data_IF_951138463655
#
_entry.id   IF_951138463655
#
_cell.length_a   1.000
_cell.length_b   1.000
_cell.length_c   1.000
_cell.angle_alpha   90.00
_cell.angle_beta   90.00
_cell.angle_gamma   90.00
#
_symmetry.space_group_name_H-M   'P 1'
#
loop_
_entity.id
_entity.type
_entity.pdbx_description
1 polymer ?
#
# COMPACT_ATOMS: atom_id res chain seq x y z
N UNK A 1 -1.10 24.82 13.67
CA UNK A 1 -0.41 24.05 12.57
C UNK A 1 0.70 24.21 12.62
N UNK A 2 1.50 25.71 12.32
CA UNK A 2 3.23 25.68 12.61
C UNK A 2 3.90 24.89 13.67
N UNK A 3 3.66 24.81 15.26
CA UNK A 3 3.85 24.40 16.18
C UNK A 3 4.23 22.91 16.06
N UNK A 4 3.07 22.35 15.23
CA UNK A 4 3.24 21.10 15.75
C UNK A 4 3.72 19.99 14.42
N UNK A 5 4.47 21.01 13.22
CA UNK A 5 5.96 21.12 12.47
C UNK A 5 6.96 21.00 13.58
N UNK A 6 7.20 21.69 14.04
CA UNK A 6 8.06 21.84 15.08
C UNK A 6 8.65 20.93 16.35
N UNK A 7 7.26 20.29 16.11
CA UNK A 7 7.73 18.94 17.24
C UNK A 7 8.14 17.65 16.03
N UNK A 8 8.04 17.19 15.75
CA UNK A 8 8.12 16.19 14.78
C UNK A 8 9.79 15.94 14.56
N UNK A 9 10.12 15.18 15.25
CA UNK A 9 11.83 14.35 14.91
C UNK A 9 12.19 14.45 13.81
N UNK A 10 13.49 14.61 13.74
CA UNK A 10 14.13 14.45 11.99
C UNK A 10 13.67 13.21 11.23
N UNK A 11 13.72 12.55 12.08
CA UNK A 11 13.70 11.19 11.34
C UNK A 11 12.15 10.67 11.12
N UNK A 12 11.03 11.55 11.76
CA UNK A 12 10.16 10.82 11.78
C UNK A 12 9.53 11.41 10.18
N UNK A 13 8.15 10.94 10.01
CA UNK A 13 7.69 11.94 9.19
C UNK A 13 5.81 11.38 8.99
N UNK A 14 5.34 12.49 9.08
CA UNK A 14 3.97 13.13 9.13
C UNK A 14 2.73 12.29 7.71
N UNK A 15 2.44 11.35 8.05
CA UNK A 15 1.65 11.05 6.73
C UNK A 15 0.36 11.26 7.08
N UNK A 16 -0.50 11.98 6.20
CA UNK A 16 -1.64 12.94 6.40
C UNK A 16 -2.21 11.91 5.07
N UNK A 17 -3.85 11.45 4.90
CA UNK A 17 -4.57 11.15 4.01
C UNK A 17 -5.62 12.04 3.97
N UNK A 18 -5.77 13.01 3.31
CA UNK A 18 -7.15 13.55 2.97
C UNK A 18 -8.20 13.16 2.01
N UNK A 19 -9.37 12.36 2.90
CA UNK A 19 -10.07 11.23 2.21
C UNK A 19 -11.07 12.27 0.68
N UNK A 20 -11.00 13.29 1.34
CA UNK A 20 -12.07 14.29 0.48
C UNK A 20 -11.18 15.24 -0.94
N UNK A 21 -10.19 14.73 -0.41
CA UNK A 21 -9.26 15.12 -1.88
C UNK A 21 -8.73 13.81 -2.74
N UNK A 22 -8.64 12.72 -2.06
CA UNK A 22 -8.13 11.37 -2.69
C UNK A 22 -6.53 11.51 -3.25
N UNK A 23 -5.82 12.67 -1.87
CA UNK A 23 -4.98 12.74 -1.73
C UNK A 23 -3.89 12.64 -0.36
N UNK A 24 -3.03 12.62 -0.48
CA UNK A 24 -1.72 12.09 0.37
C UNK A 24 -0.59 13.20 0.43
N UNK A 25 -0.16 13.19 1.98
CA UNK A 25 0.56 14.48 2.07
C UNK A 25 1.90 13.79 3.01
N UNK A 26 2.98 13.84 2.78
CA UNK A 26 3.96 12.95 3.38
C UNK A 26 4.85 14.56 3.82
N UNK A 27 5.35 14.77 5.38
CA UNK A 27 5.97 16.24 5.62
C UNK A 27 6.80 15.56 6.81
N UNK A 28 7.84 16.01 6.59
CA UNK A 28 9.05 15.89 7.34
C UNK A 28 10.28 16.93 7.59
N UNK A 29 10.87 16.91 8.25
CA UNK A 29 12.06 17.51 8.25
C UNK A 29 13.14 17.05 7.44
N UNK A 30 13.84 18.01 6.99
CA UNK A 30 15.07 17.89 6.17
C UNK A 30 16.36 18.74 6.52
N UNK A 31 17.76 18.23 6.19
CA UNK A 31 18.51 20.13 6.36
C UNK A 31 19.42 19.47 5.25
N UNK A 32 19.33 20.64 4.60
CA UNK A 32 20.55 20.94 3.48
C UNK A 32 21.43 22.04 3.50
N UNK A 33 22.38 22.08 3.18
CA UNK A 33 23.53 22.88 3.71
C UNK A 33 23.43 23.48 5.08
N UNK A 34 23.12 22.58 6.26
CA UNK A 34 23.10 23.12 7.19
C UNK A 34 21.68 24.00 8.02
N UNK A 35 20.87 24.48 7.11
CA UNK A 35 19.54 25.06 7.12
C UNK A 35 18.64 23.67 7.23
N UNK A 36 17.69 24.11 8.18
CA UNK A 36 16.34 23.49 8.58
C UNK A 36 15.56 23.76 7.61
N UNK A 37 14.93 22.51 6.94
CA UNK A 37 13.65 22.94 5.87
C UNK A 37 12.50 21.75 5.94
N UNK A 38 11.35 22.33 6.25
CA UNK A 38 10.05 21.37 5.83
C UNK A 38 9.71 20.48 4.51
N UNK A 39 9.87 19.69 3.80
CA UNK A 39 9.94 19.17 2.81
C UNK A 39 8.08 18.30 3.29
N UNK A 40 7.36 18.75 1.90
CA UNK A 40 5.86 18.48 1.72
C UNK A 40 6.05 17.69 0.44
N UNK A 41 5.68 16.52 0.00
CA UNK A 41 5.23 15.50 -0.99
C UNK A 41 4.10 15.23 -0.84
N UNK A 42 3.06 15.14 -2.06
CA UNK A 42 1.88 15.11 -2.68
C UNK A 42 2.02 13.76 -3.64
N UNK A 43 0.65 12.91 -3.08
CA UNK A 43 0.58 11.87 -4.43
C UNK A 43 -0.89 11.87 -4.25
N UNK A 44 -1.50 11.68 -5.74
CA UNK A 44 -2.88 11.09 -5.58
C UNK A 44 -3.29 9.81 -5.24
N UNK A 45 -4.17 9.28 -4.41
CA UNK A 45 -4.37 7.85 -4.15
C UNK A 45 -5.23 6.93 -5.49
N UNK A 46 -6.46 7.96 -6.30
CA UNK A 46 -7.27 7.13 -7.00
C UNK A 46 -6.75 7.91 -8.31
N UNK A 47 -7.87 7.44 -9.10
CA UNK A 47 -7.80 7.44 -10.65
C UNK A 47 -9.35 8.04 -11.19
N UNK A 48 -9.70 8.72 -11.99
CA UNK A 48 -11.14 8.43 -12.82
C UNK A 48 -11.60 7.34 -12.97
N UNK A 49 -12.34 6.59 -13.37
CA UNK A 49 -12.73 5.57 -13.76
C UNK A 49 -12.45 4.91 -15.27
N UNK A 50 -12.78 5.85 -15.64
CA UNK A 50 -12.28 6.23 -17.28
C UNK A 50 -10.82 6.13 -17.66
N UNK A 51 -9.89 6.42 -17.10
CA UNK A 51 -8.41 6.45 -17.01
C UNK A 51 -8.54 5.04 -16.45
N UNK A 52 -8.78 4.30 -15.81
CA UNK A 52 -8.36 2.98 -15.68
C UNK A 52 -9.47 1.90 -16.27
N UNK A 53 -10.19 2.57 -17.09
CA UNK A 53 -10.76 1.46 -18.06
C UNK A 53 -10.11 1.59 -19.08
N UNK A 54 -9.00 2.89 -20.04
CA UNK A 54 -8.25 2.71 -21.32
C UNK A 54 -6.90 2.33 -20.63
N UNK A 55 -6.90 1.45 -19.54
CA UNK A 55 -5.44 1.25 -19.33
C UNK A 55 -5.28 -0.22 -19.51
N UNK A 56 -4.82 -0.65 -20.16
CA UNK A 56 -4.83 -2.00 -20.47
C UNK A 56 -4.58 -3.17 -19.82
N UNK A 57 -3.73 -2.82 -18.54
CA UNK A 57 -3.37 -3.70 -16.95
C UNK A 57 -3.13 -3.44 -15.90
N UNK A 58 -2.09 -1.98 -16.19
CA UNK A 58 -1.52 -1.55 -14.33
C UNK A 58 -1.42 0.05 -14.96
N UNK A 59 -1.74 1.16 -14.41
CA UNK A 59 -1.34 2.28 -14.35
C UNK A 59 0.02 2.83 -13.60
N UNK A 60 1.26 3.10 -14.60
CA UNK A 60 2.55 3.76 -14.24
C UNK A 60 2.04 5.07 -13.01
N UNK A 61 2.45 4.75 -11.59
CA UNK A 61 2.57 6.59 -10.58
C UNK A 61 3.44 6.36 -10.27
N UNK A 62 4.01 7.69 -10.39
CA UNK A 62 5.29 8.34 -9.97
C UNK A 62 4.82 8.96 -8.14
N UNK A 63 5.20 8.83 -7.65
CA UNK A 63 5.49 9.59 -6.06
C UNK A 63 6.75 9.94 -6.13
N UNK A 64 7.16 11.26 -5.31
CA UNK A 64 5.45 12.00 -5.47
C UNK A 64 4.97 12.79 -6.88
N UNK A 65 3.84 13.14 -6.77
CA UNK A 65 3.46 14.01 -7.80
C UNK A 65 4.27 15.00 -8.03
N UNK A 66 3.78 15.98 -6.84
CA UNK A 66 4.51 17.04 -6.76
C UNK A 66 5.15 17.28 -5.22
N UNK A 67 6.83 17.85 -4.64
CA UNK A 67 7.24 18.25 -3.92
C UNK A 67 8.13 19.36 -3.75
N UNK A 68 7.48 20.34 -2.33
CA UNK A 68 7.80 21.62 -2.48
C UNK A 68 8.77 21.59 -0.94
N UNK A 69 9.74 22.06 -0.67
CA UNK A 69 10.47 22.45 0.70
C UNK A 69 10.12 24.58 1.28
N UNK A 70 10.07 24.81 2.61
CA UNK A 70 9.95 26.07 3.43
C UNK A 70 10.64 25.62 4.26
N UNK A 71 11.35 26.84 4.67
CA UNK A 71 11.90 27.07 6.19
C UNK A 71 10.85 27.36 7.06
N UNK A 72 11.05 26.85 8.47
CA UNK A 72 9.97 26.90 9.49
C UNK A 72 9.66 28.37 9.62
N UNK A 73 10.44 29.85 9.32
CA UNK A 73 10.46 31.18 9.70
C UNK A 73 9.28 31.33 7.97
N UNK A 74 9.25 31.13 6.94
CA UNK A 74 8.50 31.39 6.06
C UNK A 74 7.08 30.49 6.13
N UNK A 75 7.18 29.61 6.64
CA UNK A 75 5.75 28.68 7.57
C UNK A 75 4.93 29.58 8.39
N UNK A 76 5.66 30.43 9.38
CA UNK A 76 4.94 31.00 10.25
C UNK A 76 4.12 32.07 9.59
N UNK A 77 4.68 32.65 8.43
CA UNK A 77 3.72 33.94 7.56
C UNK A 77 2.55 33.10 7.10
N UNK A 78 2.65 31.91 6.80
CA UNK A 78 1.23 31.36 6.63
C UNK A 78 0.38 31.11 8.05
N UNK A 79 0.57 31.55 9.17
CA UNK A 79 -0.70 31.40 10.22
C UNK A 79 -1.13 32.39 9.81
N UNK A 80 -2.12 32.04 9.26
CA UNK A 80 -3.94 32.93 9.65
C UNK A 80 -4.38 33.09 10.87
N UNK A 81 -4.41 33.98 11.73
CA UNK A 81 -5.48 34.36 12.78
C UNK A 81 -6.89 33.92 12.52
N UNK A 82 -7.45 33.53 12.79
CA UNK A 82 -8.86 32.65 12.60
C UNK A 82 -9.44 33.82 13.86
N UNK A 83 -10.28 34.47 12.92
CA UNK A 83 -11.41 35.39 13.71
C UNK A 83 -12.91 34.15 13.62
N UNK A 84 -13.19 33.57 14.89
CA UNK A 84 -14.06 32.70 14.56
C UNK A 84 -15.77 33.10 14.28
N UNK A 85 -16.08 33.10 12.67
CA UNK A 85 -17.17 33.50 12.48
C UNK A 85 -17.95 31.94 13.05
N UNK A 86 -18.57 31.82 13.82
CA UNK A 86 -19.67 30.74 13.78
C UNK A 86 -20.92 30.47 12.61
N UNK A 87 -20.08 30.41 11.31
CA UNK A 87 -20.83 29.72 9.85
C UNK A 87 -21.23 28.22 10.40
N UNK A 88 -22.11 27.77 10.24
CA UNK A 88 -22.30 26.12 10.07
C UNK A 88 -22.27 26.23 8.51
N UNK A 89 -20.70 25.87 8.09
CA UNK A 89 -20.14 25.22 7.10
C UNK A 89 -21.26 24.47 6.20
N UNK A 90 -21.89 23.83 5.55
CA UNK A 90 -22.33 23.16 5.29
C UNK A 90 -21.71 22.15 3.94
N UNK A 91 -20.82 21.15 4.22
CA UNK A 91 -19.47 20.58 3.53
C UNK A 91 -20.63 19.69 2.40
N UNK A 92 -21.50 20.16 1.56
CA UNK A 92 -21.46 19.47 0.37
C UNK A 92 -20.36 18.50 -0.43
N UNK A 93 -20.23 17.14 0.46
CA UNK A 93 -19.46 16.04 -0.36
C UNK A 93 -19.64 15.65 -1.73
N UNK A 94 -18.52 15.64 -2.61
CA UNK A 94 -18.54 15.18 -3.64
C UNK A 94 -17.44 15.15 -4.00
N UNK A 95 -15.87 16.05 -3.97
CA UNK A 95 -15.26 16.27 -4.95
C UNK A 95 -14.03 15.37 -4.93
N UNK A 96 -14.09 14.47 -6.06
CA UNK A 96 -13.12 13.39 -6.43
C UNK A 96 -11.72 14.08 -7.02
N UNK A 97 -11.95 15.45 -7.16
CA UNK A 97 -10.89 15.87 -7.29
C UNK A 97 -9.32 16.70 -6.45
N UNK A 98 -8.38 16.18 -6.20
CA UNK A 98 -7.22 16.83 -5.44
C UNK A 98 -7.15 18.16 -5.75
N UNK A 99 -7.42 18.74 -6.12
CA UNK A 99 -7.83 20.42 -6.37
C UNK A 99 -6.83 20.99 -5.38
N UNK A 100 -7.64 21.26 -4.06
CA UNK A 100 -6.89 21.75 -3.23
C UNK A 100 -5.62 21.79 -2.51
N UNK A 101 -5.46 20.44 -2.43
CA UNK A 101 -4.05 19.67 -2.37
C UNK A 101 -3.15 20.33 -3.31
N UNK A 102 -3.21 19.64 -4.59
CA UNK A 102 -2.52 19.91 -6.15
C UNK A 102 -2.62 20.78 -6.52
N UNK A 103 -3.10 21.82 -6.55
CA UNK A 103 -3.35 22.88 -6.84
C UNK A 103 -3.72 24.26 -6.46
N UNK A 104 -3.06 24.16 -5.13
CA UNK A 104 -3.54 25.51 -3.93
C UNK A 104 -2.53 25.39 -3.32
N UNK A 105 -2.04 23.85 -2.76
CA UNK A 105 -1.58 23.80 -1.38
C UNK A 105 -0.28 23.69 -1.88
N UNK A 106 0.17 22.89 -2.95
CA UNK A 106 1.27 22.69 -3.27
C UNK A 106 1.89 23.81 -3.63
N UNK A 107 1.15 24.19 -4.74
CA UNK A 107 1.96 26.26 -5.29
C UNK A 107 2.25 26.87 -4.25
N UNK A 108 1.25 27.40 -3.49
CA UNK A 108 1.67 28.01 -2.27
C UNK A 108 2.15 27.63 -1.08
N UNK A 109 2.85 26.34 -1.24
CA UNK A 109 3.84 26.17 -0.75
C UNK A 109 5.40 26.24 -1.19
N UNK A 110 5.33 25.99 -2.61
CA UNK A 110 6.17 26.39 -3.28
C UNK A 110 6.70 28.27 -3.92
N UNK A 111 5.67 28.54 -4.08
CA UNK A 111 5.70 29.86 -3.89
C UNK A 111 6.26 30.44 -2.60
N UNK A 112 6.08 30.11 -1.63
CA UNK A 112 6.87 30.85 -0.34
C UNK A 112 8.33 29.97 0.48
N UNK A 113 8.51 28.95 -0.41
CA UNK A 113 9.61 28.45 -0.08
C UNK A 113 10.31 27.84 -1.65
N UNK A 114 10.58 26.34 -2.47
CA UNK A 114 11.06 25.98 -3.16
C UNK A 114 10.92 25.18 -3.62
N UNK A 115 10.58 24.77 -4.89
CA UNK A 115 10.47 23.38 -5.96
C UNK A 115 11.36 22.36 -4.91
N UNK A 116 11.11 21.18 -4.78
CA UNK A 116 12.15 20.58 -4.42
C UNK A 116 11.78 18.66 -5.13
N UNK A 117 13.63 18.89 -5.48
CA UNK A 117 13.41 17.44 -6.80
C UNK A 117 13.55 16.27 -5.92
N UNK A 118 12.51 15.31 -5.07
CA UNK A 118 12.54 14.42 -4.34
C UNK A 118 12.47 13.64 -5.74
N UNK A 119 13.16 12.43 -5.26
CA UNK A 119 13.78 11.31 -5.88
C UNK A 119 12.32 10.55 -5.90
N UNK A 120 11.54 9.64 -7.26
CA UNK A 120 10.72 9.05 -7.73
C UNK A 120 10.68 7.82 -7.89
N UNK A 121 9.78 7.65 -6.61
CA UNK A 121 9.13 5.89 -6.65
C UNK A 121 8.43 5.69 -7.46
N UNK A 122 8.22 5.00 -8.50
CA UNK A 122 7.62 3.98 -9.25
C UNK A 122 6.45 2.92 -9.14
N UNK A 123 5.11 2.98 -8.90
CA UNK A 123 4.89 1.72 -8.92
C UNK A 123 3.77 1.87 -9.78
N UNK A 124 3.59 0.05 -9.96
CA UNK A 124 2.31 -0.08 -11.06
C UNK A 124 1.50 -0.41 -9.86
N UNK A 125 -0.02 0.63 -9.66
CA UNK A 125 -1.40 0.59 -9.06
C UNK A 125 -1.95 0.35 -10.10
N UNK A 126 -2.55 -1.22 -9.88
CA UNK A 126 -3.82 -1.51 -10.30
C UNK A 126 -4.86 -1.25 -9.75
N UNK A 127 -5.94 -0.23 -10.28
CA UNK A 127 -7.12 0.20 -10.14
C UNK A 127 -8.28 -1.63 -10.94
N UNK A 128 -8.70 -2.05 -10.38
CA UNK A 128 -10.02 -2.61 -10.63
C UNK A 128 -11.20 -2.04 -10.46
N UNK A 129 -11.88 -2.02 -11.74
CA UNK A 129 -13.36 -1.61 -11.34
C UNK A 129 -14.72 -2.56 -12.47
N UNK A 130 -14.97 -3.02 -10.76
CA UNK A 130 -15.62 -4.27 -11.46
C UNK A 130 -16.92 -4.01 -11.19
N UNK A 131 -17.76 -3.49 -12.47
CA UNK A 131 -19.32 -2.93 -12.32
C UNK A 131 -20.01 -4.32 -12.02
N UNK A 132 -20.24 -5.30 -11.47
CA UNK A 132 -20.73 -5.90 -11.27
C UNK A 132 -22.40 -6.30 -10.72
N UNK A 133 -23.57 -4.77 -11.58
CA UNK A 133 -24.54 -4.78 -11.23
C UNK A 133 -24.73 -3.74 -9.93
N UNK A 134 -23.60 -3.23 -8.85
CA UNK A 134 -23.56 -1.93 -8.31
C UNK A 134 -23.47 -0.98 -8.79
N UNK A 135 -24.13 -0.06 -8.30
CA UNK A 135 -23.99 1.60 -8.68
C UNK A 135 -22.63 2.46 -8.58
N UNK A 136 -21.70 1.55 -7.90
CA UNK A 136 -20.39 1.73 -7.58
C UNK A 136 -19.38 0.78 -7.83
N UNK A 137 -18.05 0.69 -8.70
CA UNK A 137 -17.17 -0.04 -8.84
C UNK A 137 -16.38 -0.34 -7.61
N UNK A 138 -15.97 -1.39 -7.40
CA UNK A 138 -15.37 -1.92 -6.63
C UNK A 138 -14.12 -1.48 -6.66
N UNK A 139 -13.32 -0.66 -5.32
CA UNK A 139 -12.03 0.23 -5.56
C UNK A 139 -11.27 -0.50 -4.48
N UNK A 140 -9.91 -0.83 -4.67
CA UNK A 140 -9.01 -1.10 -3.38
C UNK A 140 -9.15 0.11 -2.75
N UNK A 141 -8.44 0.03 -1.26
CA UNK A 141 -8.76 1.16 -0.33
C UNK A 141 -7.24 2.07 -0.73
N UNK A 142 -7.90 3.44 -0.57
CA UNK A 142 -6.40 4.15 -1.64
C UNK A 142 -5.55 4.47 0.01
N UNK A 143 -6.07 4.32 1.35
CA UNK A 143 -5.27 4.53 2.42
C UNK A 143 -4.19 3.44 2.40
N UNK A 144 -4.64 2.29 1.90
CA UNK A 144 -3.54 1.45 1.74
C UNK A 144 -2.69 1.35 0.55
N UNK A 145 -2.44 2.33 -0.28
CA UNK A 145 -1.76 2.68 -1.24
C UNK A 145 -0.86 3.77 -0.43
N UNK A 146 -1.13 4.79 0.61
CA UNK A 146 -0.45 5.84 1.27
C UNK A 146 0.39 5.17 1.82
N UNK A 147 -0.23 4.17 3.09
CA UNK A 147 1.00 3.50 3.93
C UNK A 147 1.78 2.64 3.16
N UNK A 148 2.07 1.74 2.32
CA UNK A 148 2.42 1.42 1.62
C UNK A 148 3.50 2.31 0.72
N UNK A 149 3.44 3.19 -0.02
CA UNK A 149 4.06 4.50 -0.45
C UNK A 149 4.74 5.15 0.73
N UNK A 150 4.20 5.89 1.75
CA UNK A 150 4.91 5.96 3.25
C UNK A 150 6.30 5.02 3.66
N UNK A 151 5.41 3.87 3.93
CA UNK A 151 6.73 2.94 4.65
C UNK A 151 8.04 2.63 3.89
N UNK A 152 7.65 2.45 2.48
CA UNK A 152 8.92 2.52 1.41
C UNK A 152 9.85 3.71 1.34
N UNK A 153 9.13 4.96 1.66
CA UNK A 153 10.16 5.94 1.13
C UNK A 153 10.74 5.93 2.98
N UNK A 154 9.89 5.60 3.73
CA UNK A 154 10.55 5.64 5.11
C UNK A 154 11.57 4.90 5.05
N UNK A 155 12.05 3.74 4.89
CA UNK A 155 12.96 2.54 4.50
C UNK A 155 13.80 3.29 3.46
N UNK A 156 13.75 4.14 2.64
CA UNK A 156 14.42 4.44 1.56
C UNK A 156 15.24 5.39 1.93
N UNK A 157 14.50 6.46 2.81
CA UNK A 157 15.15 7.61 4.07
C UNK A 157 16.77 6.65 5.14
N UNK A 158 15.82 5.75 5.42
CA UNK A 158 16.71 5.28 6.76
C UNK A 158 17.90 4.45 6.26
N UNK A 159 17.44 4.30 5.72
CA UNK A 159 18.76 2.82 4.84
C UNK A 159 19.17 3.29 3.02
N UNK A 160 18.99 4.13 2.71
CA UNK A 160 19.25 5.07 1.23
C UNK A 160 17.99 4.02 0.02
N UNK A 161 18.35 4.18 -0.84
CA UNK A 161 17.57 3.53 -1.88
C UNK A 161 17.22 2.17 -2.11
N UNK A 162 18.49 1.60 -2.03
CA UNK A 162 18.94 -0.11 -2.64
C UNK A 162 18.25 -0.84 -1.21
N UNK A 163 19.28 -0.53 -0.01
CA UNK A 163 18.63 -1.17 1.42
C UNK A 163 17.68 -0.72 1.65
N UNK A 164 16.75 0.63 1.37
CA UNK A 164 15.21 0.41 2.11
C UNK A 164 14.35 -0.11 0.83
N UNK A 165 14.75 -0.51 -0.54
CA UNK A 165 14.05 -1.20 -1.07
C UNK A 165 13.72 -2.70 -0.59
N UNK A 166 15.26 -3.48 -0.64
CA UNK A 166 15.38 -4.64 -0.03
C UNK A 166 14.36 -5.08 1.43
N UNK A 167 14.66 -3.40 2.72
CA UNK A 167 13.89 -3.70 3.40
C UNK A 167 12.47 -3.58 3.22
N UNK A 168 11.85 -3.01 2.26
CA UNK A 168 10.08 -3.12 2.29
C UNK A 168 9.77 -4.25 1.71
N UNK A 169 10.46 -4.56 0.82
CA UNK A 169 10.01 -6.34 0.09
C UNK A 169 10.33 -7.42 1.75
N UNK A 170 11.12 -6.88 2.55
CA UNK A 170 11.21 -8.15 3.60
C UNK A 170 10.16 -7.71 4.70
N UNK A 171 9.53 -6.47 4.71
CA UNK A 171 8.14 -5.65 5.56
C UNK A 171 6.77 -6.67 4.93
N UNK A 172 7.07 -6.35 3.45
CA UNK A 172 5.35 -7.22 2.74
C UNK A 172 6.04 -8.11 2.93
N UNK A 173 6.50 -9.31 2.99
CA UNK A 173 7.17 -11.01 3.24
C UNK A 173 6.02 -10.81 4.53
N UNK A 174 7.21 -9.90 6.06
CA UNK A 174 6.94 -10.68 7.11
C UNK A 174 4.89 -10.40 7.09
N UNK A 175 4.45 -9.27 6.72
CA UNK A 175 3.32 -8.57 7.02
C UNK A 175 2.20 -9.86 6.47
N UNK A 176 2.93 -10.21 4.99
CA UNK A 176 1.74 -11.30 4.26
C UNK A 176 2.10 -12.61 5.39
N UNK A 177 2.82 -13.23 5.63
CA UNK A 177 3.38 -13.98 6.39
C UNK A 177 2.50 -13.89 7.76
N UNK A 178 2.34 -13.20 8.63
CA UNK A 178 1.59 -13.26 9.45
C UNK A 178 -0.04 -13.37 9.34
N UNK A 179 -0.43 -12.17 8.09
CA UNK A 179 -1.75 -12.32 7.39
C UNK A 179 -2.07 -13.19 7.22
N UNK A 180 -1.41 -14.19 6.51
CA UNK A 180 -1.78 -15.72 6.39
C UNK A 180 -1.68 -16.54 7.74
N UNK A 181 -1.22 -16.68 8.53
CA UNK A 181 -1.16 -17.41 10.18
C UNK A 181 -2.10 -17.06 10.43
N UNK A 182 -2.75 -15.52 10.46
CA UNK A 182 -3.86 -15.40 11.74
C UNK A 182 -5.06 -15.98 10.49
N UNK A 183 -4.86 -15.68 9.34
CA UNK A 183 -5.86 -16.17 8.03
C UNK A 183 -6.84 -17.36 8.48
N UNK A 184 -5.56 -18.24 8.52
CA UNK A 184 -5.62 -20.04 8.29
C UNK A 184 -6.42 -20.17 9.26
N UNK A 185 -7.72 -21.44 8.40
CA UNK A 185 -9.15 -21.44 9.02
C UNK A 185 -9.68 -20.44 9.31
N UNK A 186 -9.62 -19.39 8.97
CA UNK A 186 -10.96 -18.41 8.92
C UNK A 186 -11.17 -17.55 7.72
N UNK A 187 -10.31 -17.94 6.68
CA UNK A 187 -10.73 -17.15 5.24
C UNK A 187 -11.29 -18.59 4.48
N UNK A 188 -12.02 -18.00 3.36
CA UNK A 188 -12.17 -19.26 2.22
C UNK A 188 -10.76 -19.55 1.94
N UNK A 189 -10.75 -21.47 1.45
CA UNK A 189 -9.38 -21.48 0.86
C UNK A 189 -8.55 -21.08 0.00
N UNK A 190 -9.68 -20.31 -1.30
CA UNK A 190 -9.37 -19.49 -2.19
C UNK A 190 -8.44 -18.31 -1.81
N UNK A 191 -8.82 -17.43 -1.08
CA UNK A 191 -8.44 -16.45 -0.68
C UNK A 191 -7.10 -16.80 -0.18
N UNK A 192 -7.25 -17.77 0.79
CA UNK A 192 -5.35 -18.33 1.68
C UNK A 192 -4.55 -18.83 0.51
N UNK A 193 -5.04 -19.24 -0.83
CA UNK A 193 -4.14 -19.77 -1.63
C UNK A 193 -3.78 -18.76 -2.43
N UNK A 194 -4.56 -17.59 -2.43
CA UNK A 194 -4.26 -16.26 -3.18
C UNK A 194 -3.29 -15.34 -2.36
N UNK A 195 -3.15 -15.15 -1.12
CA UNK A 195 -1.81 -14.68 -0.03
C UNK A 195 -0.79 -15.68 -0.04
N UNK A 196 -0.81 -16.88 0.04
CA UNK A 196 0.28 -17.78 0.01
C UNK A 196 0.70 -17.08 -1.82
N UNK A 197 0.24 -17.27 -3.01
CA UNK A 197 0.77 -16.74 -3.64
C UNK A 197 1.13 -15.93 -4.14
N UNK A 198 0.64 -14.48 -3.31
CA UNK A 198 2.05 -13.46 -3.16
C UNK A 198 2.79 -13.22 -2.41
N UNK A 199 2.80 -14.36 -1.39
CA UNK A 199 3.72 -14.19 -0.50
C UNK A 199 5.22 -15.20 -1.29
N UNK A 200 5.04 -16.10 -1.70
CA UNK A 200 5.83 -16.86 -2.59
C UNK A 200 6.47 -15.91 -3.41
N UNK A 201 5.68 -15.79 -4.09
CA UNK A 201 5.98 -14.31 -5.15
C UNK A 201 6.82 -13.47 -5.05
N UNK A 202 6.70 -13.10 -3.63
CA UNK A 202 7.43 -11.84 -3.07
C UNK A 202 8.99 -12.34 -3.04
N UNK A 203 9.13 -13.30 -2.16
CA UNK A 203 10.24 -13.76 -1.99
C UNK A 203 10.99 -14.21 -2.82
N UNK A 204 10.21 -14.82 -4.35
CA UNK A 204 11.35 -15.07 -4.77
C UNK A 204 11.81 -13.55 -6.11
N UNK A 205 11.09 -12.58 -5.53
CA UNK A 205 11.78 -11.04 -6.08
C UNK A 205 12.74 -10.90 -5.17
N UNK A 206 12.17 -11.24 -3.65
CA UNK A 206 13.87 -10.71 -3.14
C UNK A 206 15.10 -11.50 -3.01
N UNK A 207 14.93 -12.76 -3.67
CA UNK A 207 15.82 -13.59 -4.12
C UNK A 207 16.97 -13.08 -4.93
N UNK A 208 16.28 -12.74 -5.92
CA UNK A 208 16.19 -11.87 -7.37
C UNK A 208 16.92 -10.53 -6.58
N UNK A 209 16.83 -10.19 -5.98
CA UNK A 209 17.18 -8.62 -5.31
C UNK A 209 18.55 -9.02 -4.81
N UNK A 210 18.68 -10.07 -3.74
CA UNK A 210 19.69 -10.52 -3.18
C UNK A 210 21.53 -10.64 -4.23
N UNK A 211 20.97 -11.34 -5.56
CA UNK A 211 21.84 -11.69 -6.06
C UNK A 211 22.34 -10.08 -7.23
N UNK A 212 21.43 -8.95 -6.83
CA UNK A 212 21.98 -8.23 -7.69
C UNK A 212 22.35 -6.55 -6.82
N UNK A 213 22.69 -7.39 -5.45
CA UNK A 213 23.05 -6.47 -4.12
C UNK A 213 24.36 -6.24 -4.67
N UNK A 214 24.81 -4.48 -4.78
CA UNK A 214 26.04 -4.20 -4.83
C UNK A 214 27.09 -4.37 -3.90
N UNK A 215 28.36 -4.90 -3.62
CA UNK A 215 29.30 -5.71 -2.98
C UNK A 215 29.33 -4.56 -1.21
N UNK A 216 29.02 -3.81 -1.51
CA UNK A 216 29.30 -2.05 -0.53
C UNK A 216 27.94 -2.31 0.22
N UNK A 217 26.76 -3.08 -0.21
CA UNK A 217 25.75 -3.22 0.83
C UNK A 217 25.52 -4.17 1.22
N UNK A 218 26.24 -5.39 0.73
CA UNK A 218 26.23 -7.11 1.14
C UNK A 218 26.04 -7.18 2.65
N UNK A 219 26.88 -6.47 3.04
CA UNK A 219 27.76 -6.70 5.00
C UNK A 219 26.79 -6.49 5.16
N UNK A 220 25.48 -5.22 5.04
CA UNK A 220 24.45 -4.90 5.64
C UNK A 220 22.72 -5.52 5.57
N UNK A 221 23.08 -6.20 4.33
CA UNK A 221 21.70 -6.71 3.76
C UNK A 221 22.09 -8.33 4.26
N UNK A 222 23.36 -8.92 4.36
CA UNK A 222 23.40 -10.42 4.89
C UNK A 222 22.73 -10.69 6.12
N UNK A 223 22.46 -10.32 7.32
CA UNK A 223 22.32 -10.32 8.49
C UNK A 223 20.71 -10.47 8.37
N UNK A 224 20.02 -9.68 7.35
CA UNK A 224 18.71 -9.37 7.12
C UNK A 224 17.86 -10.81 6.40
N UNK A 225 18.66 -11.16 5.39
CA UNK A 225 18.56 -12.49 5.01
C UNK A 225 19.08 -13.97 5.93
N UNK A 226 19.76 -13.74 6.72
CA UNK A 226 19.85 -14.98 7.82
C UNK A 226 19.03 -14.98 8.57
N UNK A 227 18.76 -13.77 9.17
CA UNK A 227 17.42 -13.91 10.03
C UNK A 227 15.75 -14.01 9.74
N UNK A 228 15.52 -13.12 8.44
CA UNK A 228 14.09 -13.38 8.01
C UNK A 228 13.94 -13.86 7.07
N UNK A 229 14.73 -14.77 6.30
CA UNK A 229 14.49 -15.34 5.75
C UNK A 229 13.79 -16.77 5.85
N UNK A 230 14.55 -17.41 6.53
CA UNK A 230 14.45 -18.50 7.56
C UNK A 230 13.16 -18.76 7.92
N UNK A 231 12.60 -17.46 8.33
CA UNK A 231 11.14 -17.17 9.42
C UNK A 231 10.15 -17.27 8.43
N UNK A 232 10.41 -16.59 7.38
CA UNK A 232 9.22 -16.13 6.32
C UNK A 232 9.23 -17.95 5.48
N UNK A 233 10.06 -18.70 5.48
CA UNK A 233 10.21 -19.95 5.24
C UNK A 233 9.26 -20.77 5.54
N UNK A 234 9.76 -21.39 6.94
CA UNK A 234 8.81 -21.86 8.11
C UNK A 234 7.72 -21.04 7.97
N UNK A 235 7.18 -19.93 7.63
CA UNK A 235 5.71 -19.37 7.77
C UNK A 235 5.16 -20.13 6.70
N UNK A 236 5.56 -19.95 5.26
CA UNK A 236 4.77 -20.72 3.91
C UNK A 236 5.26 -21.99 4.39
N UNK A 237 5.66 -22.88 5.04
CA UNK A 237 6.07 -24.16 5.15
C UNK A 237 5.13 -24.35 6.21
N UNK A 238 4.76 -24.27 7.13
CA UNK A 238 3.15 -24.37 8.20
C UNK A 238 2.24 -23.69 7.52
N UNK A 239 2.09 -22.75 6.96
CA UNK A 239 0.56 -22.28 5.97
C UNK A 239 0.08 -23.59 5.12
N UNK A 240 1.44 -24.12 4.42
CA UNK A 240 1.12 -25.01 3.55
C UNK A 240 0.59 -26.30 4.06
N UNK A 241 0.91 -26.89 5.25
CA UNK A 241 1.02 -28.18 6.03
C UNK A 241 -0.81 -28.19 6.59
N UNK A 242 -0.75 -26.39 7.22
CA UNK A 242 -2.22 -26.17 7.74
C UNK A 242 -3.45 -26.03 6.35
N UNK A 243 -2.95 -25.92 5.42
CA UNK A 243 -3.83 -25.68 3.85
C UNK A 243 -4.45 -27.16 3.63
N UNK A 244 -3.30 -27.81 3.05
CA UNK A 244 -3.68 -28.97 2.45
C UNK A 244 -4.06 -30.17 3.48
N UNK A 245 -4.09 -29.86 4.93
CA UNK A 245 -5.02 -30.40 5.89
C UNK A 245 -6.58 -30.42 5.96
N UNK A 246 -6.49 -29.35 5.48
CA UNK A 246 -8.18 -28.37 5.50
C UNK A 246 -8.61 -28.77 3.97
N UNK A 247 -7.77 -28.83 3.06
CA UNK A 247 -8.06 -29.15 1.88
C UNK A 247 -8.53 -31.00 1.59
N UNK A 248 -7.54 -31.61 2.04
CA UNK A 248 -7.98 -33.38 2.59
C UNK A 248 -9.23 -33.44 3.27
N UNK A 249 -9.53 -32.34 4.59
CA UNK A 249 -11.17 -32.80 4.94
C UNK A 249 -11.93 -32.26 4.70
N UNK A 250 -11.33 -30.73 3.65
CA UNK A 250 -12.90 -30.25 2.60
C UNK A 250 -13.11 -31.25 1.11
N UNK A 251 -12.03 -32.27 0.81
CA UNK A 251 -12.44 -32.90 -0.30
C UNK A 251 -13.42 -34.18 0.03
N UNK A 252 -12.83 -35.00 1.26
CA UNK A 252 -13.99 -35.59 1.91
C UNK A 252 -14.94 -35.74 2.22
N UNK A 253 -14.88 -34.20 3.05
CA UNK A 253 -16.78 -34.09 2.89
C UNK A 253 -17.40 -33.45 1.87
N UNK A 254 -16.97 -33.26 0.42
CA UNK A 254 -17.14 -33.22 -0.72
C UNK A 254 -17.32 -34.60 -1.92
N UNK A 255 -16.67 -35.28 -1.07
CA UNK A 255 -17.00 -36.59 -1.73
C UNK A 255 -18.21 -37.08 -1.44
N UNK A 256 -19.61 -37.07 -2.71
CA UNK A 256 -20.80 -37.17 -2.95
C UNK A 256 -20.76 -38.80 -2.42
N UNK A 257 -21.39 -39.34 -1.27
CA UNK A 257 -21.47 -40.44 -1.70
C UNK A 257 -23.00 -41.11 -2.61
N UNK A 258 -22.31 -41.29 -3.78
CA UNK A 258 -23.62 -41.59 -4.73
C UNK A 258 -24.05 -42.97 -4.13
N UNK A 259 -25.32 -42.67 -3.80
CA UNK A 259 -25.93 -43.78 -3.47
C UNK A 259 -26.32 -45.05 -4.54
N UNK A 260 -26.01 -46.28 -4.46
CA UNK A 260 -26.33 -47.56 -5.29
C UNK A 260 -27.67 -47.31 -5.75
N UNK A 261 -27.71 -47.08 -6.99
CA UNK A 261 -29.26 -47.01 -7.71
C UNK A 261 -29.66 -48.99 -7.72
N UNK A 262 -30.79 -48.83 -6.49
CA UNK A 262 -31.28 -50.32 -6.73
C UNK A 262 -31.60 -51.07 -7.87
N UNK A 263 -30.54 -52.31 -8.50
CA UNK A 263 -30.96 -52.86 -10.01
C UNK A 263 -32.20 -53.82 -9.42
N UNK A 264 -33.59 -52.70 -10.11
CA UNK A 264 -34.68 -53.29 -10.04
C UNK A 264 -35.86 -52.26 -10.30
N UNK A 265 -36.14 -52.16 -11.54
CA UNK A 265 -37.10 -51.50 -12.32
C UNK A 265 -38.50 -52.54 -11.73
N UNK A 266 -39.55 -52.91 -11.15
CA UNK A 266 -40.25 -53.46 -11.30
C UNK A 266 -41.29 -53.60 -12.84
N UNK A 267 -41.20 -54.50 -13.45
CA UNK A 267 -41.43 -55.09 -14.83
C UNK A 267 -43.18 -54.75 -14.39
N UNK A 268 -43.66 -53.64 -14.49
CA UNK A 268 -45.41 -53.73 -14.00
C UNK A 268 -45.99 -52.47 -14.58
N UNK A 269 -45.99 -52.07 -16.39
CA UNK A 269 -46.82 -51.49 -16.64
C UNK A 269 -46.43 -51.37 -18.04
N UNK A 270 -47.49 -52.44 -18.91
CA UNK A 270 -48.28 -51.94 -20.49
C UNK A 270 -48.25 -53.05 -20.68
N UNK A 271 -49.36 -53.31 -20.21
CA UNK A 271 -50.69 -53.95 -20.56
C UNK A 271 -51.84 -52.95 -21.64
#
# INVERSE_FOLDING_TARGET
>A
MPEHFGQLDRNNMLILYVVEQIAALLVRHDTCNGQQYIVFKEFKTSTTSEQVLTADHALKWDFPGHSAQASMEALYNLQASTREANVPVTETRDTTDPALVTQMLMPILEAIGSRNHAPVLRKRVRHEVNTQGEVLPWRRLPFWLVLRVAAQRQLSLALGNELGRIGYKFLMCVLLGQLIQESAGKLNPELTMMLRAKLLRRMAKLEMDKANIRPSNAAISEPLFIRLGPMIKATVEEVTTQFEATWESSKQAAIWHIPKLSSGAPDYALL
#
